data_IF_632230602612
#
_entry.id   IF_632230602612
#
_cell.length_a   1.000
_cell.length_b   1.000
_cell.length_c   1.000
_cell.angle_alpha   90.00
_cell.angle_beta   90.00
_cell.angle_gamma   90.00
#
_symmetry.space_group_name_H-M   'P 1'
#
loop_
_entity.id
_entity.type
_entity.pdbx_description
1 polymer ?
#
# COMPACT_ATOMS: atom_id res chain seq x y z
N UNK A 1 -5.78 -22.01 -17.41
CA UNK A 1 -7.24 -21.31 -17.23
C UNK A 1 -7.70 -20.59 -15.69
N UNK A 2 -7.48 -21.40 -14.99
CA UNK A 2 -7.53 -21.60 -13.20
C UNK A 2 -6.95 -20.15 -12.62
N UNK A 3 -5.91 -20.03 -13.18
CA UNK A 3 -4.90 -18.47 -12.48
C UNK A 3 -5.36 -17.65 -12.43
N UNK A 4 -5.49 -17.19 -13.96
CA UNK A 4 -6.04 -16.06 -14.21
C UNK A 4 -8.05 -15.81 -13.33
N UNK A 5 -8.64 -16.79 -13.13
CA UNK A 5 -9.77 -16.29 -12.92
C UNK A 5 -9.56 -16.45 -11.19
N UNK A 6 -9.14 -17.10 -10.50
CA UNK A 6 -8.15 -16.57 -8.82
C UNK A 6 -7.68 -15.35 -9.12
N UNK A 7 -7.14 -15.01 -10.37
CA UNK A 7 -6.55 -13.24 -9.93
C UNK A 7 -7.72 -12.43 -9.96
N UNK A 8 -8.82 -12.85 -10.74
CA UNK A 8 -10.02 -11.87 -11.03
C UNK A 8 -10.77 -11.75 -9.93
N UNK A 9 -10.80 -12.97 -9.80
CA UNK A 9 -11.69 -13.02 -8.02
C UNK A 9 -11.60 -12.33 -7.09
N UNK A 10 -9.41 -12.51 -7.23
CA UNK A 10 -8.87 -11.68 -5.90
C UNK A 10 -8.82 -10.19 -5.85
N UNK A 11 -8.49 -9.41 -7.14
CA UNK A 11 -8.98 -8.53 -7.95
C UNK A 11 -10.40 -7.59 -7.34
N UNK A 12 -11.53 -8.29 -7.23
CA UNK A 12 -13.00 -8.06 -7.02
C UNK A 12 -13.03 -8.12 -5.19
N UNK A 13 -12.36 -9.42 -4.73
CA UNK A 13 -12.44 -9.29 -3.25
C UNK A 13 -11.89 -8.07 -2.53
N UNK A 14 -10.47 -7.75 -3.20
CA UNK A 14 -9.51 -6.86 -2.63
C UNK A 14 -10.55 -5.43 -1.90
N UNK A 15 -11.05 -5.05 -2.77
CA UNK A 15 -12.02 -3.51 -2.54
C UNK A 15 -12.72 -3.53 -1.25
N UNK A 16 -13.17 -5.18 -1.08
CA UNK A 16 -14.17 -5.31 -0.14
C UNK A 16 -13.48 -5.43 1.69
N UNK A 17 -12.70 -5.69 1.12
CA UNK A 17 -11.53 -5.75 2.83
C UNK A 17 -10.60 -4.70 3.19
N UNK A 18 -10.64 -3.99 1.92
CA UNK A 18 -9.96 -2.32 2.27
C UNK A 18 -10.67 -1.45 2.89
N UNK A 19 -12.43 -2.24 2.38
CA UNK A 19 -13.18 -1.23 2.79
C UNK A 19 -14.41 -1.84 3.36
N UNK A 20 -14.53 -2.70 4.59
CA UNK A 20 -15.32 -3.67 4.95
C UNK A 20 -16.55 -3.03 5.61
N UNK A 21 -15.90 -1.81 5.68
CA UNK A 21 -17.50 -0.50 6.54
C UNK A 21 -17.60 0.42 5.11
N UNK A 22 -17.55 0.20 3.93
CA UNK A 22 -17.62 1.00 2.82
C UNK A 22 -19.48 1.26 2.18
N UNK A 23 -20.03 0.57 2.87
CA UNK A 23 -21.39 1.47 3.11
C UNK A 23 -21.80 2.32 3.60
N UNK A 24 -20.88 2.40 4.49
CA UNK A 24 -21.77 3.68 5.95
C UNK A 24 -20.25 4.80 5.92
N UNK A 25 -19.34 4.94 4.96
CA UNK A 25 -18.53 5.75 4.92
C UNK A 25 -19.07 7.31 4.47
N UNK A 26 -18.79 8.19 5.44
CA UNK A 26 -19.53 9.20 5.10
C UNK A 26 -18.28 10.26 4.45
N UNK A 27 -17.67 11.09 3.52
CA UNK A 27 -17.28 12.40 3.20
C UNK A 27 -16.78 13.04 4.72
N UNK A 28 -15.17 13.23 4.99
CA UNK A 28 -14.81 13.89 6.15
C UNK A 28 -13.80 14.61 5.36
N UNK A 29 -13.69 15.46 6.73
CA UNK A 29 -12.49 16.90 6.68
C UNK A 29 -11.14 16.64 7.39
N UNK A 30 -11.24 15.61 8.34
CA UNK A 30 -10.11 15.23 8.88
C UNK A 30 -10.29 13.55 8.93
N UNK A 31 -9.04 13.06 8.76
CA UNK A 31 -8.75 11.66 9.16
C UNK A 31 -7.77 11.23 10.10
N UNK A 32 -7.59 10.70 10.33
CA UNK A 32 -6.02 9.97 11.04
C UNK A 32 -6.20 8.62 10.48
N UNK A 33 -4.44 8.65 10.19
CA UNK A 33 -4.65 7.58 8.76
C UNK A 33 -4.74 6.38 10.04
N UNK A 34 -4.85 5.26 8.95
CA UNK A 34 -5.03 3.77 9.44
C UNK A 34 -4.19 2.80 9.02
N UNK A 35 -3.59 1.90 9.76
CA UNK A 35 -3.03 0.28 9.83
C UNK A 35 -3.70 -0.88 9.98
N UNK A 36 -3.47 -1.83 8.89
CA UNK A 36 -4.44 -2.81 9.18
C UNK A 36 -3.74 -4.08 8.31
N UNK A 37 -4.39 -5.24 8.45
CA UNK A 37 -4.53 -6.29 7.34
C UNK A 37 -5.51 -7.19 7.67
N UNK A 38 -5.27 -7.99 6.51
CA UNK A 38 -6.42 -9.11 6.03
C UNK A 38 -6.02 -10.28 6.00
N UNK A 39 -6.15 -11.16 5.48
CA UNK A 39 -5.63 -12.77 5.25
C UNK A 39 -7.17 -12.97 3.96
N UNK A 40 -7.22 -13.60 2.92
CA UNK A 40 -7.43 -13.76 2.19
C UNK A 40 -6.93 -15.74 2.01
N UNK A 41 -8.24 -16.19 1.94
CA UNK A 41 -7.90 -17.66 2.22
C UNK A 41 -8.57 -18.26 0.39
N UNK A 42 -7.85 -19.25 -0.27
CA UNK A 42 -8.05 -19.65 -0.76
C UNK A 42 -8.92 -21.31 -0.57
N UNK A 43 -9.12 -21.65 -1.32
CA UNK A 43 -9.74 -22.56 -1.43
C UNK A 43 -9.45 -24.13 -0.76
N UNK A 44 -7.91 -23.90 -1.71
CA UNK A 44 -6.64 -24.75 -1.46
C UNK A 44 -6.22 -24.73 -0.20
N UNK A 45 -6.64 -24.13 0.86
CA UNK A 45 -6.01 -23.46 1.91
C UNK A 45 -4.65 -22.87 2.08
N UNK A 46 -4.46 -22.29 1.32
CA UNK A 46 -3.25 -21.20 0.68
C UNK A 46 -4.19 -19.68 1.39
N UNK A 47 -3.16 -18.90 1.62
CA UNK A 47 -2.88 -17.82 2.45
C UNK A 47 -2.55 -16.46 1.72
N UNK A 48 -3.32 -15.47 1.46
CA UNK A 48 -2.71 -14.13 0.99
C UNK A 48 -3.07 -13.29 2.52
N UNK A 49 -2.07 -12.26 2.32
CA UNK A 49 -2.12 -11.24 3.57
C UNK A 49 -2.35 -9.67 2.35
N UNK A 50 -3.35 -8.82 2.96
CA UNK A 50 -3.75 -7.89 2.74
C UNK A 50 -2.86 -6.60 3.85
N UNK A 51 -1.85 -5.91 3.63
CA UNK A 51 -1.52 -4.96 4.33
C UNK A 51 -1.43 -3.68 3.29
N UNK A 52 -3.02 -3.03 4.52
CA UNK A 52 -3.11 -1.84 4.47
C UNK A 52 -2.75 -0.33 4.96
N UNK A 53 -2.96 0.85 4.30
CA UNK A 53 -3.14 2.19 4.81
C UNK A 53 -4.00 2.88 4.31
N UNK A 54 -4.77 3.28 5.29
CA UNK A 54 -6.14 4.29 5.21
C UNK A 54 -5.78 5.36 5.42
N UNK A 55 -5.55 6.73 4.19
CA UNK A 55 -5.74 7.80 4.90
C UNK A 55 -6.66 8.58 3.86
N UNK A 56 -6.65 10.21 4.11
CA UNK A 56 -7.77 10.87 4.12
C UNK A 56 -6.34 11.51 2.74
N UNK A 57 -6.97 11.78 1.67
CA UNK A 57 -5.98 12.49 0.17
C UNK A 57 -5.76 14.18 0.40
N UNK A 58 -4.74 14.35 0.44
CA UNK A 58 -4.78 15.87 0.31
C UNK A 58 -5.71 16.59 -0.82
N UNK A 59 -6.24 17.98 -0.10
CA UNK A 59 -7.51 18.44 -0.81
C UNK A 59 -7.85 19.36 0.06
N UNK A 60 -8.89 20.30 -0.66
CA UNK A 60 -9.84 20.95 0.21
C UNK A 60 -11.48 20.46 0.69
N UNK A 61 -11.93 20.81 1.78
CA UNK A 61 -13.30 20.00 2.28
C UNK A 61 -13.68 18.86 2.55
N UNK A 62 -14.32 18.21 2.19
CA UNK A 62 -15.23 16.96 2.58
C UNK A 62 -14.68 16.04 1.69
N UNK A 63 -14.14 14.75 1.56
CA UNK A 63 -13.64 13.93 0.85
C UNK A 63 -13.72 12.23 1.56
N UNK A 64 -13.57 10.95 0.88
CA UNK A 64 -13.74 10.02 1.45
C UNK A 64 -11.88 9.69 1.29
N UNK A 65 -11.96 8.55 2.34
CA UNK A 65 -10.04 8.05 2.65
C UNK A 65 -10.10 7.56 1.20
N UNK A 66 -9.05 7.29 0.53
CA UNK A 66 -8.37 6.79 0.25
C UNK A 66 -7.35 5.11 0.64
N UNK A 67 -7.14 4.39 0.03
CA UNK A 67 -6.34 3.06 0.45
C UNK A 67 -5.22 2.91 -0.09
N UNK A 68 -3.90 2.56 0.47
CA UNK A 68 -3.06 1.71 -0.28
C UNK A 68 -2.82 0.41 0.33
N UNK A 69 -3.08 -0.72 -0.85
CA UNK A 69 -3.14 -2.17 -0.06
C UNK A 69 -1.77 -2.86 -0.86
N UNK A 70 -1.11 -3.48 -0.22
CA UNK A 70 0.01 -4.25 -0.72
C UNK A 70 -0.86 -6.28 -0.31
N UNK A 71 -0.64 -6.62 -1.54
CA UNK A 71 -0.94 -8.39 -1.44
C UNK A 71 0.40 -9.06 -1.49
N UNK A 72 0.77 -10.21 -0.01
CA UNK A 72 1.98 -10.74 -0.48
C UNK A 72 1.35 -12.10 0.38
N UNK A 73 2.24 -13.00 -0.20
CA UNK A 73 2.00 -14.29 0.82
C UNK A 73 2.71 -14.43 1.68
N UNK A 74 4.00 -13.23 2.05
CA UNK A 74 5.04 -12.69 3.07
C UNK A 74 4.59 -12.18 4.25
N UNK A 75 4.81 -13.23 5.52
CA UNK A 75 3.98 -12.73 6.72
C UNK A 75 5.22 -11.42 7.55
N UNK A 76 4.99 -10.15 7.03
CA UNK A 76 6.20 -9.61 7.17
C UNK A 76 5.51 -7.89 7.39
N UNK A 77 4.81 -7.84 7.85
CA UNK A 77 3.57 -6.90 8.86
C UNK A 77 4.61 -5.47 9.09
N UNK A 78 5.90 -5.57 9.64
CA UNK A 78 6.64 -4.41 9.52
C UNK A 78 7.48 -3.85 8.61
N UNK A 79 8.06 -4.69 8.02
CA UNK A 79 8.37 -4.34 6.51
C UNK A 79 7.16 -3.82 5.84
N UNK A 80 5.95 -4.14 5.77
CA UNK A 80 5.25 -4.02 4.40
C UNK A 80 4.21 -2.55 4.71
N UNK A 81 4.27 -2.35 6.39
CA UNK A 81 3.77 -1.31 6.82
C UNK A 81 4.81 0.38 7.00
N UNK A 82 6.28 0.05 7.02
CA UNK A 82 7.14 0.85 6.82
C UNK A 82 7.06 1.09 4.97
N UNK A 83 7.02 -0.06 4.63
CA UNK A 83 6.40 0.45 2.57
C UNK A 83 5.47 1.64 2.82
N UNK A 84 4.43 1.05 3.34
CA UNK A 84 2.85 2.18 3.24
C UNK A 84 3.37 3.04 3.93
N UNK A 85 3.88 3.49 5.18
CA UNK A 85 4.52 4.83 5.63
C UNK A 85 4.95 5.70 4.45
N UNK A 86 6.59 5.09 3.52
CA UNK A 86 6.78 5.43 2.46
C UNK A 86 5.69 6.50 1.57
N UNK A 87 4.82 5.28 0.77
CA UNK A 87 3.82 5.06 -0.08
C UNK A 87 2.75 6.42 0.50
N UNK A 88 2.23 6.72 1.89
CA UNK A 88 1.78 7.80 2.58
C UNK A 88 2.32 8.89 2.15
N UNK A 89 3.73 8.83 2.41
CA UNK A 89 4.53 10.19 1.99
C UNK A 89 4.63 11.54 0.83
N UNK A 90 4.59 9.78 -0.16
CA UNK A 90 4.83 10.05 -1.62
C UNK A 90 3.21 10.19 -2.17
N UNK A 91 2.48 10.39 -1.76
CA UNK A 91 1.08 10.49 -2.12
C UNK A 91 0.59 11.72 -1.76
N UNK A 92 1.31 12.57 -0.40
CA UNK A 92 0.75 14.03 -0.27
C UNK A 92 1.77 15.20 -1.21
N UNK A 93 2.37 14.34 -2.19
CA UNK A 93 2.98 14.67 -3.09
C UNK A 93 2.33 14.91 -4.38
N UNK A 94 2.60 13.09 -5.28
CA UNK A 94 1.47 12.46 -6.01
C UNK A 94 1.84 11.60 -5.90
N UNK A 95 0.26 10.90 -6.86
CA UNK A 95 0.34 9.88 -7.24
C UNK A 95 1.13 9.26 -8.25
N UNK A 96 2.09 10.16 -9.00
CA UNK A 96 3.32 9.65 -9.69
C UNK A 96 4.53 9.41 -9.37
N UNK A 97 4.84 9.93 -8.36
CA UNK A 97 5.93 9.57 -7.48
C UNK A 97 5.92 8.09 -6.71
N UNK A 98 4.98 7.60 -6.61
CA UNK A 98 4.72 6.23 -5.73
C UNK A 98 4.82 5.08 -6.75
N UNK A 99 4.84 5.26 -8.43
CA UNK A 99 5.21 3.92 -8.96
C UNK A 99 6.71 3.61 -9.13
N UNK A 100 7.78 4.44 -8.92
CA UNK A 100 8.87 4.36 -9.55
C UNK A 100 9.50 3.72 -7.83
N UNK A 101 8.90 4.20 -6.69
CA UNK A 101 9.56 3.79 -5.39
C UNK A 101 8.81 1.83 -5.64
N UNK A 102 8.10 1.80 -5.83
CA UNK A 102 6.96 0.31 -6.23
C UNK A 102 8.37 -0.20 -6.99
N UNK A 103 8.44 -0.09 -8.27
CA UNK A 103 9.18 -0.55 -8.75
C UNK A 103 10.29 -0.55 -8.27
N UNK A 104 11.46 0.20 -7.82
CA UNK A 104 12.39 -0.19 -6.95
C UNK A 104 12.27 -1.18 -5.72
N UNK A 105 11.23 -1.18 -5.48
CA UNK A 105 11.39 -2.23 -4.07
C UNK A 105 10.88 -3.88 -4.85
N UNK A 106 10.11 -3.76 -5.83
CA UNK A 106 10.17 -4.93 -7.17
C UNK A 106 10.87 -5.59 -7.62
N UNK A 107 12.16 -4.35 -7.64
CA UNK A 107 13.34 -5.27 -8.35
C UNK A 107 14.52 -5.51 -7.14
N UNK A 108 14.22 -5.29 -6.78
CA UNK A 108 14.88 -4.89 -5.04
C UNK A 108 14.65 -6.65 -4.38
N UNK A 109 16.12 -7.20 -4.06
CA UNK A 109 15.62 -8.51 -3.46
C UNK A 109 15.20 -8.73 -2.03
N UNK A 110 14.22 -9.51 -1.64
CA UNK A 110 13.45 -9.04 -0.57
C UNK A 110 14.93 -9.37 0.67
N UNK A 111 14.50 -8.85 1.70
CA UNK A 111 15.84 -8.12 2.67
C UNK A 111 15.77 -9.84 3.66
N UNK A 112 16.79 -10.73 3.84
CA UNK A 112 16.89 -11.36 4.75
C UNK A 112 16.97 -11.28 5.83
N UNK A 113 16.15 -12.02 7.13
CA UNK A 113 16.04 -11.64 8.49
C UNK A 113 17.41 -10.59 8.96
N UNK A 114 16.66 -9.54 9.93
CA UNK A 114 17.73 -8.42 10.24
C UNK A 114 18.71 -7.93 9.04
N UNK A 115 18.32 -7.73 8.27
CA UNK A 115 19.11 -6.88 6.81
C UNK A 115 18.31 -5.76 6.39
N UNK A 116 18.69 -4.75 6.10
CA UNK A 116 17.85 -3.45 5.60
C UNK A 116 17.57 -3.68 3.58
N UNK A 117 16.73 -3.03 3.09
CA UNK A 117 17.10 -3.33 1.79
C UNK A 117 16.59 -1.28 1.49
N UNK A 118 17.47 -0.82 0.56
CA UNK A 118 17.89 0.43 -0.08
C UNK A 118 16.87 0.82 -0.74
N UNK A 119 15.88 1.52 -0.97
CA UNK A 119 15.22 1.69 -1.92
C UNK A 119 15.93 3.35 -2.92
N UNK A 120 16.17 3.38 -3.82
CA UNK A 120 16.69 4.96 -4.58
C UNK A 120 15.55 5.40 -5.53
N UNK A 121 14.64 6.30 -5.09
CA UNK A 121 13.48 6.47 -5.60
C UNK A 121 13.93 8.34 -5.76
N UNK A 122 13.65 8.86 -6.57
CA UNK A 122 13.35 10.20 -6.72
C UNK A 122 11.87 11.01 -6.20
N UNK A 123 11.97 12.08 -5.46
CA UNK A 123 10.58 12.17 -4.88
C UNK A 123 11.06 14.33 -5.14
N UNK A 124 10.29 14.66 -6.44
CA UNK A 124 10.46 16.47 -6.79
C UNK A 124 10.92 16.96 -5.73
N UNK A 125 9.73 17.23 -4.49
CA UNK A 125 10.13 17.98 -3.65
C UNK A 125 11.07 17.79 -2.63
N UNK A 126 11.60 16.77 -2.73
CA UNK A 126 13.23 16.58 -1.40
C UNK A 126 14.27 16.62 -2.47
N UNK A 127 14.29 18.42 -2.71
CA UNK A 127 15.25 18.50 -3.35
C UNK A 127 16.94 18.19 -2.47
N UNK A 128 17.62 16.91 -3.48
CA UNK A 128 19.32 16.68 -3.66
C UNK A 128 19.57 17.38 -4.20
N UNK A 129 20.62 18.74 -3.65
CA UNK A 129 21.73 18.93 -4.20
C UNK A 129 22.57 19.70 -3.09
N UNK A 130 23.22 19.17 -2.39
CA UNK A 130 25.13 20.71 -2.29
C UNK A 130 25.63 19.38 -1.93
N UNK A 131 26.91 19.31 -2.64
CA UNK A 131 27.63 18.28 -2.26
C UNK A 131 29.07 18.89 -3.20
N UNK A 132 29.35 20.52 -3.34
CA UNK A 132 30.57 20.94 -3.74
C UNK A 132 31.84 20.15 -3.05
#
# INVERSE_FOLDING_TARGET
>A
KGQKEEEERLLQAIPLFCFPDGNNWAPVTEFTSETFSFVLTNVDGSRKIGYCRRLLPSGRGVRLPEVFCIISCLGCFGLFSKILDEVEKRRQISMAVIYPFMQGLRESSFPAPGKTVTIKSFIPESGTEVGG
#
